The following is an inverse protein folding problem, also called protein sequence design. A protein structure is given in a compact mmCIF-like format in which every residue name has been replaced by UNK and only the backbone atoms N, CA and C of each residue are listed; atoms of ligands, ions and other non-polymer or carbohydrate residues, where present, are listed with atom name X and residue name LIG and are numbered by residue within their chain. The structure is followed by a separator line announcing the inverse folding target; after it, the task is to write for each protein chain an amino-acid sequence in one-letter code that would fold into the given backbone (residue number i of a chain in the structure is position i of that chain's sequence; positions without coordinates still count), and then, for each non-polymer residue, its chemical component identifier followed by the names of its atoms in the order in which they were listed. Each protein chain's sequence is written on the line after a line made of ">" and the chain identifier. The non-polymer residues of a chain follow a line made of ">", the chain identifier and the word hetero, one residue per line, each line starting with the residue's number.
data_IF_526793349297
#
_entry.id   IF_526793349297
#
_cell.length_a   1.000
_cell.length_b   1.000
_cell.length_c   1.000
_cell.angle_alpha   90.00
_cell.angle_beta   90.00
_cell.angle_gamma   90.00
#
_symmetry.space_group_name_H-M   'P 1'
#
loop_
_entity.id
_entity.type
_entity.pdbx_description
1 polymer ?
#
# COMPACT_ATOMS: atom_id res chain seq x y z
N UNK A 1 -29.63 -23.65 -20.29
CA UNK A 1 -28.95 -22.86 -20.97
C UNK A 1 -28.91 -21.99 -19.69
N UNK A 2 -27.83 -22.30 -18.27
CA UNK A 2 -27.52 -21.55 -17.57
C UNK A 2 -26.65 -20.80 -17.68
N UNK A 3 -26.39 -19.62 -17.74
CA UNK A 3 -25.39 -18.56 -17.82
C UNK A 3 -24.60 -18.74 -16.40
N UNK A 4 -23.39 -19.13 -16.66
CA UNK A 4 -22.40 -18.73 -15.74
C UNK A 4 -21.88 -17.28 -15.48
N UNK A 5 -22.41 -16.35 -14.50
CA UNK A 5 -22.05 -15.63 -13.84
C UNK A 5 -20.85 -15.21 -13.41
N UNK A 6 -19.67 -15.61 -13.80
CA UNK A 6 -18.11 -15.38 -13.22
C UNK A 6 -18.32 -14.48 -12.60
N UNK A 7 -18.28 -14.50 -11.18
CA UNK A 7 -17.78 -13.06 -10.53
C UNK A 7 -16.25 -13.07 -10.47
N UNK A 8 -16.38 -11.82 -10.89
CA UNK A 8 -14.60 -11.24 -10.70
C UNK A 8 -14.22 -11.59 -9.67
N UNK A 9 -13.52 -12.79 -8.88
CA UNK A 9 -12.55 -12.21 -7.54
C UNK A 9 -11.54 -11.67 -8.09
N UNK A 10 -12.13 -10.32 -7.77
CA UNK A 10 -10.44 -8.80 -7.42
C UNK A 10 -10.16 -9.28 -6.22
N UNK A 11 -9.03 -10.09 -5.45
CA UNK A 11 -8.30 -10.02 -4.65
C UNK A 11 -7.73 -8.75 -4.34
N UNK A 12 -8.18 -8.12 -3.28
CA UNK A 12 -7.37 -6.85 -2.86
C UNK A 12 -6.73 -6.94 -1.98
N UNK A 13 -5.39 -5.18 -2.26
CA UNK A 13 -4.97 -5.73 -1.05
C UNK A 13 -5.13 -4.09 -0.73
N UNK A 14 -5.22 -4.07 0.58
CA UNK A 14 -5.04 -3.16 1.43
C UNK A 14 -4.35 -3.07 2.00
N UNK A 15 -2.78 -2.05 2.04
CA UNK A 15 -2.19 -1.58 3.26
C UNK A 15 -2.34 -0.49 3.78
N UNK A 16 -1.70 -0.65 4.88
CA UNK A 16 -2.47 0.36 6.05
C UNK A 16 -1.08 0.66 6.87
N UNK A 17 -0.32 1.45 6.60
CA UNK A 17 0.38 1.97 8.06
C UNK A 17 0.15 2.16 9.26
N UNK A 18 -0.44 0.90 9.83
CA UNK A 18 -1.02 1.11 11.56
C UNK A 18 0.38 1.18 12.77
N UNK A 19 0.39 2.00 12.91
CA UNK A 19 1.16 2.60 14.18
C UNK A 19 0.44 2.10 15.29
N UNK A 20 1.31 0.94 15.24
CA UNK A 20 0.72 0.05 17.00
C UNK A 20 1.16 1.12 18.19
N UNK A 21 0.73 1.71 18.87
CA UNK A 21 0.76 2.23 20.16
C UNK A 21 1.26 1.08 21.28
N UNK A 22 1.95 0.80 21.52
CA UNK A 22 2.30 -0.75 22.67
C UNK A 22 2.24 0.49 23.92
N UNK A 23 1.34 0.24 24.57
CA UNK A 23 1.86 0.66 26.12
C UNK A 23 2.28 -0.77 26.92
N UNK A 24 2.99 -0.50 27.35
CA UNK A 24 3.31 -1.16 28.43
C UNK A 24 2.66 -1.28 29.38
N UNK A 25 1.38 -2.38 29.76
CA UNK A 25 0.97 -1.92 30.78
C UNK A 25 0.58 -3.47 31.85
N UNK A 26 1.32 -2.79 32.87
CA UNK A 26 1.39 -4.14 34.50
C UNK A 26 0.07 -4.52 34.18
N UNK A 27 0.11 -5.84 34.39
CA UNK A 27 -1.42 -6.53 34.51
C UNK A 27 -2.02 -7.37 36.32
N UNK A 28 -3.03 -6.51 36.59
CA UNK A 28 -3.60 -6.36 37.77
C UNK A 28 -5.06 -7.73 36.73
N UNK A 29 -5.39 -8.73 37.64
CA UNK A 29 -7.11 -9.44 37.19
C UNK A 29 -7.97 -8.52 37.68
N UNK A 30 -8.53 -8.42 36.61
CA UNK A 30 -9.93 -8.08 36.39
C UNK A 30 -10.92 -9.00 36.11
N UNK A 31 -12.11 -9.35 36.88
CA UNK A 31 -13.46 -9.74 36.80
C UNK A 31 -14.03 -9.60 35.38
N UNK A 32 -14.62 -10.65 34.72
CA UNK A 32 -15.32 -10.62 33.64
C UNK A 32 -16.38 -10.30 33.58
N UNK A 33 -17.11 -8.69 33.83
CA UNK A 33 -18.53 -8.68 33.43
C UNK A 33 -19.17 -8.76 32.34
N UNK A 34 -19.33 -9.45 31.53
CA UNK A 34 -20.30 -9.71 30.05
C UNK A 34 -21.10 -8.46 29.98
N UNK A 35 -21.03 -7.17 29.61
CA UNK A 35 -21.88 -6.13 28.94
C UNK A 35 -21.77 -6.79 27.29
N UNK A 36 -23.26 -6.34 27.09
CA UNK A 36 -23.63 -6.27 25.84
C UNK A 36 -23.27 -4.95 24.66
N UNK A 37 -21.92 -4.71 24.74
CA UNK A 37 -20.93 -3.63 24.43
C UNK A 37 -21.81 -3.56 22.58
N UNK A 38 -22.93 -2.87 22.67
CA UNK A 38 -23.23 -2.24 21.52
C UNK A 38 -21.96 -1.76 20.72
N UNK A 39 -22.04 -2.02 19.08
CA UNK A 39 -20.89 -1.07 18.39
C UNK A 39 -20.88 0.07 19.01
N UNK A 40 -19.28 1.01 19.42
CA UNK A 40 -19.05 2.29 19.70
C UNK A 40 -20.02 2.74 18.23
N UNK A 41 -20.52 3.74 18.68
CA UNK A 41 -20.61 4.74 17.51
C UNK A 41 -19.87 5.36 16.40
N UNK A 42 -20.02 5.98 15.44
CA UNK A 42 -19.07 6.34 14.36
C UNK A 42 -18.22 7.61 14.99
N UNK A 43 -17.04 7.52 14.96
CA UNK A 43 -16.54 9.34 15.83
C UNK A 43 -17.09 10.01 14.72
N UNK A 44 -17.44 11.18 15.98
CA UNK A 44 -18.18 12.65 15.30
C UNK A 44 -17.09 12.80 14.09
N UNK A 45 -17.47 13.19 13.31
CA UNK A 45 -16.65 14.51 12.30
C UNK A 45 -15.95 15.39 13.23
N UNK A 46 -15.02 15.39 12.54
CA UNK A 46 -13.59 15.84 13.15
C UNK A 46 -13.63 17.18 12.20
N UNK A 47 -13.11 18.48 12.22
CA UNK A 47 -12.91 19.26 11.59
C UNK A 47 -11.67 19.28 11.05
N UNK A 48 -11.58 19.40 9.38
CA UNK A 48 -10.32 19.04 8.69
C UNK A 48 -8.81 19.72 9.30
N UNK A 49 -9.07 20.87 9.83
CA UNK A 49 -7.96 21.84 10.52
C UNK A 49 -7.18 20.53 11.84
N UNK A 50 -8.32 20.29 12.87
CA UNK A 50 -7.69 19.43 14.02
C UNK A 50 -7.22 17.86 13.07
N UNK A 51 -7.92 17.36 12.32
CA UNK A 51 -7.33 16.22 11.40
C UNK A 51 -5.70 16.60 11.21
N UNK A 52 -5.38 17.20 10.52
CA UNK A 52 -3.99 17.76 10.31
C UNK A 52 -2.82 17.87 11.39
N UNK A 53 -3.83 18.60 12.72
CA UNK A 53 -3.18 18.79 13.72
C UNK A 53 -2.75 17.63 14.22
N UNK A 54 -3.88 16.49 14.24
CA UNK A 54 -3.58 15.25 14.82
C UNK A 54 -2.63 14.72 14.29
N UNK A 55 -2.72 14.57 12.56
CA UNK A 55 -1.11 13.89 11.61
C UNK A 55 -0.45 14.28 11.73
N UNK A 56 0.11 15.64 12.11
CA UNK A 56 1.42 16.75 12.10
C UNK A 56 2.25 15.96 13.52
N UNK A 57 0.89 15.79 14.44
CA UNK A 57 1.71 15.53 15.96
C UNK A 57 1.89 13.92 15.79
N UNK A 58 1.19 13.04 15.47
CA UNK A 58 1.60 11.36 14.93
C UNK A 58 2.99 11.38 14.62
N UNK A 59 2.83 12.44 12.81
CA UNK A 59 4.50 12.18 12.69
C UNK A 59 5.65 13.06 13.35
N UNK A 60 5.13 13.82 13.77
CA UNK A 60 6.24 14.77 15.01
C UNK A 60 6.54 13.61 16.02
N UNK A 61 6.05 12.73 16.74
CA UNK A 61 6.00 11.83 17.73
C UNK A 61 6.78 10.83 17.03
N UNK A 62 6.18 10.00 15.88
CA UNK A 62 7.56 9.15 15.32
C UNK A 62 9.23 9.71 14.99
N UNK A 63 9.28 10.79 14.13
CA UNK A 63 10.52 11.35 14.09
C UNK A 63 11.40 11.65 15.15
N UNK A 64 10.61 12.02 16.52
CA UNK A 64 11.56 11.81 17.68
C UNK A 64 11.66 10.79 18.48
N UNK A 65 11.12 9.42 17.76
CA UNK A 65 11.10 8.36 18.06
C UNK A 65 12.35 7.81 17.51
N UNK A 66 13.01 8.33 16.07
CA UNK A 66 13.96 8.09 15.52
C UNK A 66 13.60 6.92 14.14
N UNK A 67 11.43 7.42 13.96
CA UNK A 67 11.66 6.75 12.78
C UNK A 67 11.36 7.61 11.74
N UNK A 68 10.78 7.25 10.20
CA UNK A 68 10.65 8.32 9.05
C UNK A 68 12.25 8.68 8.61
N UNK A 69 12.83 7.86 8.84
CA UNK A 69 14.50 8.01 8.17
C UNK A 69 14.31 8.19 6.89
N UNK A 70 15.15 9.23 5.76
CA UNK A 70 15.58 9.71 4.89
C UNK A 70 16.61 8.35 4.00
N UNK A 71 17.44 8.20 4.86
CA UNK A 71 18.47 7.52 4.55
C UNK A 71 18.06 6.41 3.52
N UNK A 72 18.09 6.42 2.26
CA UNK A 72 18.36 5.16 1.24
C UNK A 72 19.12 4.03 1.36
N UNK A 73 20.61 3.97 2.30
CA UNK A 73 21.47 2.90 2.13
C UNK A 73 21.86 3.34 3.77
N UNK A 74 21.43 3.43 4.81
CA UNK A 74 21.64 3.06 6.01
C UNK A 74 22.92 2.25 6.37
N UNK A 75 23.71 2.70 6.77
CA UNK A 75 25.35 1.95 7.30
C UNK A 75 24.68 0.90 8.94
N UNK A 76 23.78 1.44 9.03
CA UNK A 76 23.32 0.50 10.28
C UNK A 76 22.35 -0.48 10.14
N UNK A 77 22.08 -0.70 9.05
CA UNK A 77 20.96 -2.32 8.75
C UNK A 77 21.40 -2.45 7.46
N UNK A 78 22.86 -3.03 7.77
CA UNK A 78 23.14 -3.83 6.36
C UNK A 78 22.34 -5.00 6.14
N UNK A 79 22.09 -5.47 4.79
CA UNK A 79 21.24 -6.72 4.71
C UNK A 79 22.38 -7.22 3.39
N UNK A 80 21.64 -8.70 3.42
CA UNK A 80 22.42 -9.81 2.62
C UNK A 80 21.54 -10.26 1.71
N UNK A 81 22.25 -11.26 0.56
CA UNK A 81 21.46 -12.00 -0.32
C UNK A 81 20.46 -12.84 -0.18
N UNK A 82 21.01 -13.26 1.53
CA UNK A 82 19.48 -14.29 2.44
C UNK A 82 18.39 -13.32 2.93
N UNK A 83 19.12 -12.31 3.26
CA UNK A 83 17.94 -11.32 3.90
C UNK A 83 16.68 -10.96 2.51
N UNK A 84 17.45 -10.48 1.61
CA UNK A 84 16.33 -10.33 0.32
C UNK A 84 15.51 -11.38 -0.35
N UNK A 85 16.31 -12.36 -0.04
CA UNK A 85 15.58 -13.94 -0.60
C UNK A 85 14.08 -13.86 0.35
N UNK A 86 14.82 -14.05 1.85
CA UNK A 86 13.26 -14.12 2.54
C UNK A 86 12.45 -13.07 2.72
N UNK A 87 13.25 -11.29 2.76
CA UNK A 87 12.02 -10.33 2.82
C UNK A 87 11.17 -10.25 1.03
N UNK A 88 11.68 -11.17 0.16
CA UNK A 88 11.14 -11.26 -1.26
C UNK A 88 9.88 -11.96 -0.95
N UNK A 89 9.87 -12.99 -0.46
CA UNK A 89 9.32 -14.30 0.29
C UNK A 89 7.73 -13.90 0.84
N UNK A 90 8.08 -12.95 1.71
CA UNK A 90 6.95 -12.38 2.79
C UNK A 90 6.52 -11.26 2.09
N UNK A 91 6.86 -10.43 1.97
CA UNK A 91 6.77 -9.29 0.96
C UNK A 91 5.95 -9.28 -0.18
N UNK A 92 6.32 -10.07 -1.17
CA UNK A 92 5.91 -10.26 -2.41
C UNK A 92 4.69 -11.33 -2.52
N UNK A 93 4.72 -12.14 -1.44
CA UNK A 93 4.08 -14.00 -1.44
C UNK A 93 2.97 -14.09 -0.16
N UNK A 94 2.65 -13.20 0.55
CA UNK A 94 1.74 -13.10 1.37
C UNK A 94 0.79 -11.66 1.33
N UNK A 95 -0.20 -11.85 2.22
CA UNK A 95 -1.28 -11.12 1.64
C UNK A 95 -1.59 -10.67 3.44
N UNK A 96 -1.22 -9.15 3.68
CA UNK A 96 -1.20 -8.61 4.80
C UNK A 96 -3.01 -8.52 5.41
N UNK A 97 -3.79 -8.14 4.50
CA UNK A 97 -5.55 -8.75 5.32
C UNK A 97 -5.96 -9.75 4.18
N UNK A 98 -7.13 -9.91 5.10
CA UNK A 98 -8.17 -11.08 4.39
C UNK A 98 -9.44 -10.41 4.04
N UNK A 99 -10.27 -10.70 3.35
CA UNK A 99 -11.32 -10.65 3.29
C UNK A 99 -12.42 -11.70 3.95
N UNK A 100 -12.81 -11.31 5.52
CA UNK A 100 -13.58 -12.60 5.83
C UNK A 100 -15.20 -12.00 6.33
N UNK A 101 -15.84 -12.52 5.66
CA UNK A 101 -17.67 -12.24 6.15
C UNK A 101 -18.18 -10.62 5.34
N UNK A 102 -17.01 -10.20 4.53
CA UNK A 102 -17.06 -8.66 4.05
C UNK A 102 -16.62 -8.02 4.20
N UNK A 103 -15.68 -7.99 5.31
CA UNK A 103 -14.81 -7.24 6.07
C UNK A 103 -13.45 -7.34 5.27
N UNK A 104 -12.23 -6.55 6.02
CA UNK A 104 -10.98 -6.53 5.42
C UNK A 104 -10.83 -6.52 7.27
N UNK A 105 -9.73 -7.67 7.36
CA UNK A 105 -9.21 -8.07 8.67
C UNK A 105 -7.50 -8.10 8.65
N UNK A 106 -7.21 -7.71 9.35
CA UNK A 106 -5.49 -7.86 9.34
C UNK A 106 -4.96 -9.53 9.66
N UNK A 107 -4.34 -10.10 8.85
CA UNK A 107 -4.17 -11.38 8.38
C UNK A 107 -2.63 -11.91 7.34
N UNK A 108 -1.87 -12.62 7.64
CA UNK A 108 -1.44 -13.05 6.92
C UNK A 108 -1.66 -14.17 6.67
N UNK A 109 -1.39 -14.08 4.84
CA UNK A 109 -2.05 -15.80 3.94
C UNK A 109 -0.72 -15.62 2.84
N UNK A 110 -0.67 -17.02 2.94
CA UNK A 110 0.15 -17.32 1.63
C UNK A 110 -0.52 -17.06 0.34
N UNK A 111 -0.06 -16.30 -0.43
CA UNK A 111 -0.28 -16.04 -2.00
C UNK A 111 0.13 -16.53 -3.20
N UNK A 112 0.16 -16.27 -4.13
CA UNK A 112 0.90 -16.10 -5.39
C UNK A 112 1.15 -15.02 -5.66
N UNK A 113 2.55 -14.79 -6.66
CA UNK A 113 2.83 -13.74 -7.51
C UNK A 113 1.67 -12.34 -8.06
N UNK A 114 2.03 -11.28 -7.63
CA UNK A 114 1.06 -10.21 -8.69
C UNK A 114 1.71 -9.16 -8.56
N UNK A 115 1.87 -8.76 -10.37
CA UNK A 115 2.85 -7.67 -10.89
C UNK A 115 1.65 -7.20 -11.79
N UNK A 116 2.41 -6.28 -12.40
CA UNK A 116 2.17 -5.27 -13.61
C UNK A 116 2.16 -6.78 -14.91
N UNK A 117 2.03 -6.83 -16.13
CA UNK A 117 2.42 -7.45 -17.42
C UNK A 117 2.52 -6.48 -18.85
N UNK A 118 1.78 -5.03 -18.50
CA UNK A 118 1.94 -4.26 -19.51
C UNK A 118 1.81 -2.96 -19.28
N UNK A 119 1.72 -2.27 -19.88
CA UNK A 119 1.92 -0.91 -19.59
C UNK A 119 1.19 -0.15 -18.62
N UNK A 120 1.99 0.94 -17.65
CA UNK A 120 1.28 1.59 -16.34
C UNK A 120 0.97 3.12 -16.54
N UNK A 121 0.05 3.22 -16.72
CA UNK A 121 -0.23 4.65 -16.82
C UNK A 121 -1.40 5.42 -15.35
N UNK A 122 -0.03 6.53 -15.01
CA UNK A 122 -0.29 6.83 -13.98
C UNK A 122 -1.15 8.52 -13.62
N UNK A 123 -2.15 8.47 -12.96
CA UNK A 123 -3.09 9.61 -13.24
C UNK A 123 -2.95 10.21 -11.86
N UNK A 124 -3.16 11.42 -11.47
CA UNK A 124 -3.43 12.01 -10.35
C UNK A 124 -4.93 12.84 -10.13
N UNK A 125 -5.65 12.46 -9.02
CA UNK A 125 -6.95 13.51 -8.45
C UNK A 125 -6.75 14.36 -7.25
N UNK A 126 -6.93 15.45 -7.19
CA UNK A 126 -6.91 16.00 -6.21
C UNK A 126 -8.46 16.23 -5.97
N UNK A 127 -8.35 16.13 -4.51
CA UNK A 127 -9.76 17.15 -3.97
C UNK A 127 -10.12 18.78 -4.15
N UNK A 128 -10.88 18.80 -3.98
CA UNK A 128 -11.49 20.66 -3.90
C UNK A 128 -10.79 20.81 -2.93
N UNK A 129 -9.96 20.60 -1.63
CA UNK A 129 -9.84 20.92 -0.78
C UNK A 129 -8.17 21.53 -0.99
N UNK A 130 -7.62 20.97 -1.79
CA UNK A 130 -6.08 20.90 -2.52
C UNK A 130 -5.74 22.17 -2.78
N UNK A 131 -4.82 21.99 -2.13
CA UNK A 131 -4.08 24.16 -3.01
C UNK A 131 -3.52 23.37 -4.17
N UNK A 132 -3.51 24.70 -4.72
CA UNK A 132 -2.65 24.83 -6.61
C UNK A 132 -1.33 24.30 -6.35
N UNK A 133 -0.57 25.10 -4.89
CA UNK A 133 0.78 25.25 -4.54
C UNK A 133 0.99 23.28 -3.95
N UNK A 134 0.16 22.49 -3.22
CA UNK A 134 0.17 21.28 -2.65
C UNK A 134 -0.24 19.93 -4.02
N UNK A 135 -0.87 20.75 -5.06
CA UNK A 135 -1.26 19.73 -5.89
C UNK A 135 0.09 19.47 -6.94
N UNK A 136 0.40 20.93 -7.16
CA UNK A 136 1.78 20.75 -7.93
C UNK A 136 3.20 20.24 -7.18
N UNK A 137 3.77 20.14 -6.29
CA UNK A 137 4.39 19.32 -5.34
C UNK A 137 4.15 17.90 -5.75
N UNK A 138 2.88 17.43 -5.40
CA UNK A 138 2.63 15.68 -4.91
C UNK A 138 2.57 15.62 -6.33
N UNK A 139 1.78 15.94 -7.83
CA UNK A 139 2.28 15.37 -9.22
C UNK A 139 3.42 15.99 -9.21
N UNK A 140 4.56 16.20 -8.88
CA UNK A 140 5.95 16.09 -9.26
C UNK A 140 6.39 15.10 -8.46
N UNK A 141 5.86 15.03 -7.60
CA UNK A 141 6.73 13.72 -6.50
C UNK A 141 6.42 12.24 -7.61
N UNK A 142 4.94 12.20 -7.78
CA UNK A 142 4.20 11.07 -8.25
C UNK A 142 4.97 10.83 -9.95
N UNK A 143 5.24 12.15 -10.73
CA UNK A 143 5.85 12.22 -12.04
C UNK A 143 7.41 11.31 -11.99
N UNK A 144 8.36 12.04 -10.86
CA UNK A 144 9.71 11.71 -10.26
C UNK A 144 9.36 10.26 -10.13
N UNK A 145 8.73 10.00 -9.42
CA UNK A 145 8.74 8.35 -8.93
C UNK A 145 8.51 7.48 -9.87
N UNK A 146 7.51 7.94 -10.10
CA UNK A 146 6.53 6.93 -11.64
C UNK A 146 8.18 6.58 -12.39
N UNK A 147 8.72 7.59 -12.89
CA UNK A 147 10.04 7.52 -13.59
C UNK A 147 11.36 6.64 -12.99
N UNK A 148 11.22 6.42 -11.94
CA UNK A 148 12.32 5.75 -11.06
C UNK A 148 11.65 4.30 -10.80
N UNK A 149 10.22 4.16 -10.70
CA UNK A 149 10.02 2.49 -10.89
C UNK A 149 9.47 2.38 -12.27
N UNK A 150 9.49 2.78 -13.07
CA UNK A 150 9.41 2.56 -14.90
C UNK A 150 11.28 2.08 -14.81
N UNK A 151 12.58 2.45 -14.75
CA UNK A 151 13.42 2.50 -14.47
C UNK A 151 14.12 1.16 -13.95
N UNK A 152 13.59 0.73 -12.57
CA UNK A 152 13.96 -0.06 -11.79
C UNK A 152 13.10 -0.90 -12.10
N UNK A 153 12.08 -1.60 -12.72
CA UNK A 153 11.15 -3.08 -13.09
C UNK A 153 10.76 -2.64 -14.49
N UNK A 154 11.76 -1.75 -15.29
CA UNK A 154 11.74 -2.13 -16.95
C UNK A 154 10.25 -2.02 -17.68
N UNK A 155 8.86 -1.33 -16.51
CA UNK A 155 7.94 -1.63 -17.26
C UNK A 155 8.17 0.12 -18.03
N UNK A 156 7.04 -0.05 -19.10
CA UNK A 156 6.76 1.18 -19.47
C UNK A 156 5.58 1.80 -18.56
N UNK A 157 6.32 2.67 -17.80
CA UNK A 157 5.16 3.52 -16.74
C UNK A 157 5.33 4.92 -16.70
N UNK A 158 4.29 5.56 -17.27
CA UNK A 158 4.16 7.17 -16.83
C UNK A 158 3.06 7.58 -16.69
N UNK A 159 3.17 8.97 -16.10
CA UNK A 159 2.23 9.48 -16.11
C UNK A 159 1.41 10.14 -17.33
N UNK A 160 0.05 9.87 -17.06
CA UNK A 160 -1.40 10.15 -18.32
C UNK A 160 -2.80 11.09 -17.55
N UNK A 161 -2.76 11.55 -18.34
CA UNK A 161 -4.47 11.99 -17.75
C UNK A 161 -5.10 11.05 -17.12
N UNK A 162 -5.60 11.19 -15.85
CA UNK A 162 -6.72 10.42 -14.96
C UNK A 162 -8.02 9.60 -15.65
N UNK A 163 -8.58 10.07 -16.50
CA UNK A 163 -8.97 9.84 -17.19
C UNK A 163 -8.98 8.04 -18.17
N UNK A 164 -7.44 8.26 -18.47
CA UNK A 164 -6.75 6.89 -19.21
C UNK A 164 -5.90 6.22 -18.39
N UNK A 165 -5.91 6.90 -16.75
CA UNK A 165 -4.84 6.01 -16.16
C UNK A 165 -5.60 4.56 -15.50
N UNK A 166 -4.73 3.77 -15.36
CA UNK A 166 -4.95 2.55 -15.27
C UNK A 166 -4.31 2.41 -13.14
N UNK A 167 -4.07 3.48 -13.17
CA UNK A 167 -3.08 3.48 -11.94
C UNK A 167 -3.24 4.73 -11.29
N UNK A 168 -4.42 5.33 -10.33
CA UNK A 168 -4.67 6.41 -10.55
C UNK A 168 -3.96 6.78 -8.42
N UNK A 169 -3.25 7.68 -8.06
CA UNK A 169 -3.06 8.26 -6.98
C UNK A 169 -4.45 9.45 -6.55
N UNK A 170 -4.74 9.11 -5.36
CA UNK A 170 -5.60 10.07 -5.10
C UNK A 170 -5.55 10.72 -3.62
N UNK A 171 -5.47 12.23 -3.91
CA UNK A 171 -5.36 13.01 -2.60
C UNK A 171 -6.58 13.77 -1.72
N UNK A 172 -7.08 13.00 -1.61
CA UNK A 172 -8.23 13.74 -0.81
C UNK A 172 -8.71 13.32 0.78
N UNK A 173 -9.01 14.27 1.35
CA UNK A 173 -9.61 14.43 2.73
C UNK A 173 -10.48 13.52 2.76
N UNK A 174 -11.02 13.37 4.02
CA UNK A 174 -11.70 12.05 4.87
C UNK A 174 -13.54 12.53 4.03
N UNK A 175 -13.63 13.74 3.99
CA UNK A 175 -15.37 14.02 3.36
C UNK A 175 -15.21 13.63 1.94
N UNK A 176 -13.47 14.10 0.65
CA UNK A 176 -13.46 14.06 -0.30
C UNK A 176 -13.70 12.28 -0.72
N UNK A 177 -13.10 11.69 0.13
CA UNK A 177 -12.92 10.19 0.10
C UNK A 177 -13.91 9.73 -0.05
N UNK A 178 -14.77 10.32 1.33
CA UNK A 178 -16.13 9.29 1.60
C UNK A 178 -17.46 9.66 -0.28
N UNK A 179 -16.70 10.69 -0.56
CA UNK A 179 -17.59 11.52 -1.78
C UNK A 179 -16.87 10.35 -2.83
N UNK A 180 -16.20 10.58 -3.09
CA UNK A 180 -15.34 9.48 -4.31
C UNK A 180 -15.62 7.96 -4.40
N UNK A 181 -15.79 7.49 -2.62
CA UNK A 181 -16.23 6.03 -2.32
C UNK A 181 -17.71 6.34 -4.09
N UNK A 182 -18.79 6.79 -3.74
CA UNK A 182 -19.82 6.53 -4.58
C UNK A 182 -19.65 6.54 -5.57
N UNK A 183 -18.62 6.95 -6.49
CA UNK A 183 -17.95 6.67 -7.71
C UNK A 183 -17.29 5.36 -8.15
N UNK A 184 -17.03 4.94 -7.48
CA UNK A 184 -16.20 3.52 -7.63
C UNK A 184 -16.88 2.11 -7.75
N UNK A 185 -18.03 1.88 -7.51
CA UNK A 185 -18.92 0.67 -8.67
C UNK A 185 -18.93 1.24 -10.06
N UNK A 186 -18.84 2.74 -10.59
CA UNK A 186 -18.82 3.28 -11.99
C UNK A 186 -17.60 3.14 -12.82
N UNK A 187 -16.39 3.10 -11.84
CA UNK A 187 -15.50 3.61 -12.50
C UNK A 187 -14.64 1.74 -12.20
N UNK A 188 -14.86 1.04 -11.49
CA UNK A 188 -14.43 -0.55 -11.49
C UNK A 188 -15.59 -1.70 -11.49
N UNK A 189 -15.94 -1.77 -12.40
CA UNK A 189 -17.33 -2.86 -13.11
C UNK A 189 -17.27 -3.74 -11.59
N UNK A 190 -18.04 -4.25 -10.86
CA UNK A 190 -18.26 -5.42 -10.44
C UNK A 190 -17.44 -5.28 -8.88
N UNK A 191 -16.89 -4.04 -8.81
CA UNK A 191 -15.94 -3.77 -7.55
C UNK A 191 -16.52 -4.25 -6.51
N UNK A 192 -16.27 -5.23 -5.36
CA UNK A 192 -16.68 -6.05 -4.14
C UNK A 192 -16.85 -4.73 -3.03
N UNK A 193 -18.29 -4.50 -2.96
CA UNK A 193 -18.64 -3.41 -1.85
C UNK A 193 -17.99 -3.78 -0.78
N UNK A 194 -17.07 -4.59 0.06
CA UNK A 194 -16.15 -4.06 1.23
C UNK A 194 -15.08 -3.44 0.82
N UNK A 195 -14.55 -3.43 -0.33
CA UNK A 195 -13.52 -2.61 -0.85
C UNK A 195 -14.11 -0.88 -0.94
N UNK A 196 -15.10 -0.84 -1.68
CA UNK A 196 -16.02 0.41 -1.68
C UNK A 196 -16.17 0.62 0.05
N UNK A 197 -16.54 -0.06 0.72
CA UNK A 197 -16.50 0.38 2.50
C UNK A 197 -15.83 0.67 3.37
N UNK A 198 -14.56 -0.39 2.80
CA UNK A 198 -12.88 -0.01 3.16
C UNK A 198 -12.32 1.51 2.45
N UNK A 199 -13.02 1.75 1.97
CA UNK A 199 -12.20 3.05 1.12
C UNK A 199 -12.95 3.82 1.79
N UNK A 200 -14.20 4.02 1.97
CA UNK A 200 -14.94 4.98 2.20
C UNK A 200 -14.63 5.17 3.91
N UNK A 201 -14.08 4.59 4.37
CA UNK A 201 -14.52 3.97 5.89
C UNK A 201 -13.18 4.06 6.27
N UNK A 202 -12.05 3.97 5.63
CA UNK A 202 -10.45 4.04 5.81
C UNK A 202 -10.05 4.37 7.48
N UNK A 203 -9.59 3.72 8.46
CA UNK A 203 -9.67 4.05 10.07
C UNK A 203 -8.64 5.70 9.57
N UNK A 204 -8.75 6.44 11.16
CA UNK A 204 -7.75 7.28 10.80
C UNK A 204 -6.02 7.38 11.32
N UNK A 205 -5.84 6.18 11.97
CA UNK A 205 -4.70 5.48 11.73
C UNK A 205 -4.38 4.96 11.07
N UNK A 206 -5.05 4.80 9.16
CA UNK A 206 -4.50 4.83 8.13
C UNK A 206 -3.92 5.65 7.86
N UNK A 207 -2.74 5.70 7.24
CA UNK A 207 -2.15 7.06 6.35
C UNK A 207 -2.77 7.05 5.26
N UNK A 208 -2.21 5.97 4.34
CA UNK A 208 -2.61 5.89 3.40
C UNK A 208 -3.01 4.34 3.03
N UNK A 209 -3.62 4.20 1.59
CA UNK A 209 -3.61 2.70 1.24
C UNK A 209 -3.88 2.44 0.03
N UNK A 210 -3.16 1.40 -0.54
CA UNK A 210 -3.08 0.71 -2.11
C UNK A 210 -4.28 -0.15 -1.94
N UNK A 211 -5.06 0.23 -3.62
CA UNK A 211 -6.52 -1.12 -3.56
C UNK A 211 -5.51 -1.21 -5.25
N UNK A 212 -5.44 -2.47 -5.28
CA UNK A 212 -5.01 -3.11 -6.40
C UNK A 212 -6.12 -3.90 -7.00
N UNK A 213 -6.44 -4.51 -8.04
CA UNK A 213 -7.31 -5.30 -8.92
C UNK A 213 -6.61 -5.98 -9.65
N UNK A 214 -6.96 -7.07 -10.16
CA UNK A 214 -6.20 -8.26 -10.98
C UNK A 214 -6.93 -8.23 -12.09
N UNK A 215 -6.44 -8.38 -13.46
CA UNK A 215 -7.19 -8.39 -14.38
C UNK A 215 -8.37 -9.79 -14.73
N UNK A 216 -9.57 -9.62 -14.91
CA UNK A 216 -10.64 -10.60 -15.31
C UNK A 216 -9.87 -12.07 -16.10
N UNK A 217 -9.62 -13.10 -15.20
CA UNK A 217 -8.95 -14.20 -16.22
C UNK A 217 -7.61 -14.64 -16.07
N UNK A 218 -6.92 -13.50 -15.73
CA UNK A 218 -5.15 -13.25 -15.63
C UNK A 218 -4.88 -13.58 -14.53
N UNK A 219 -4.51 -14.73 -13.58
CA UNK A 219 -4.09 -14.68 -12.87
C UNK A 219 -3.03 -13.96 -12.10
N UNK A 220 -2.94 -13.37 -11.04
CA UNK A 220 -1.77 -12.24 -10.50
C UNK A 220 -1.62 -11.03 -11.58
N UNK A 221 -2.24 -11.05 -12.65
CA UNK A 221 -1.82 -9.53 -13.34
C UNK A 221 -2.66 -8.49 -13.12
N UNK A 222 -1.71 -7.38 -12.30
CA UNK A 222 -2.68 -6.02 -12.49
C UNK A 222 -3.29 -5.53 -13.22
N UNK A 223 -4.27 -5.00 -13.30
CA UNK A 223 -5.04 -4.31 -14.22
C UNK A 223 -5.37 -2.79 -13.53
N UNK A 224 -6.47 -2.59 -12.80
CA UNK A 224 -6.16 -1.13 -11.78
C UNK A 224 -5.68 -0.87 -10.62
N UNK A 225 -5.13 -0.10 -9.90
CA UNK A 225 -4.67 0.48 -8.69
C UNK A 225 -5.38 1.97 -8.49
N UNK A 226 -5.87 1.99 -7.29
CA UNK A 226 -6.27 3.04 -6.10
C UNK A 226 -5.06 3.04 -5.50
N UNK A 227 -4.38 4.66 -5.30
CA UNK A 227 -4.18 4.53 -3.97
C UNK A 227 -4.70 5.91 -3.50
N UNK A 228 -4.63 6.10 -1.96
CA UNK A 228 -5.43 6.57 -1.09
C UNK A 228 -4.56 7.44 0.03
N UNK A 229 -4.14 8.95 -0.71
CA UNK A 229 -3.11 9.56 0.32
C UNK A 229 -4.51 10.81 0.73
N UNK A 230 -4.17 10.34 2.10
CA UNK A 230 -4.95 11.82 2.79
C UNK A 230 -4.48 13.08 2.64
N UNK A 231 -5.38 14.20 2.15
CA UNK A 231 -4.53 15.39 1.53
C UNK A 231 -4.11 16.43 3.36
N UNK A 232 -4.72 16.03 4.44
CA UNK A 232 -4.73 16.87 5.81
C UNK A 232 -2.84 16.31 6.08
N UNK A 233 -2.17 15.15 5.81
CA UNK A 233 -0.99 14.85 5.97
C UNK A 233 0.00 16.30 5.44
N UNK A 234 0.90 16.38 6.08
CA UNK A 234 1.97 16.99 5.95
C UNK A 234 2.52 16.46 4.58
N UNK A 235 3.38 17.71 3.62
CA UNK A 235 4.24 17.37 2.93
C UNK A 235 5.31 16.21 2.52
N UNK A 236 5.70 16.33 3.72
CA UNK A 236 6.63 14.99 4.15
C UNK A 236 5.97 13.73 4.18
N UNK A 237 4.89 13.75 4.98
CA UNK A 237 4.01 12.31 5.49
C UNK A 237 3.49 11.70 3.92
N UNK A 238 2.52 12.60 2.98
CA UNK A 238 2.27 12.18 1.48
C UNK A 238 3.30 11.73 1.00
N UNK A 239 4.36 12.71 0.93
CA UNK A 239 5.95 11.96 -0.21
C UNK A 239 5.86 10.74 0.59
N UNK A 240 6.06 10.52 1.89
CA UNK A 240 6.07 8.56 2.13
C UNK A 240 5.36 7.42 1.81
N UNK A 241 3.84 8.25 1.78
CA UNK A 241 2.74 7.79 1.45
C UNK A 241 3.00 7.11 0.05
N UNK A 242 3.10 8.70 -1.15
CA UNK A 242 3.29 8.17 -2.47
C UNK A 242 4.76 7.31 -2.36
N UNK A 243 5.54 7.27 -1.86
CA UNK A 243 7.08 5.98 -2.16
C UNK A 243 6.40 4.74 -1.81
N UNK A 244 5.45 4.69 -0.63
CA UNK A 244 5.17 3.75 -0.36
C UNK A 244 4.40 2.58 -1.23
N UNK A 245 2.92 3.56 -1.36
CA UNK A 245 1.79 2.79 -1.59
C UNK A 245 1.86 2.26 -3.47
N UNK A 246 2.59 3.67 -4.17
CA UNK A 246 3.17 2.78 -5.17
C UNK A 246 4.15 2.05 -5.23
N UNK A 247 5.47 1.77 -4.25
CA UNK A 247 6.04 0.77 -4.58
C UNK A 247 5.04 -0.81 -3.99
N UNK A 248 4.24 -0.37 -3.16
CA UNK A 248 3.72 -1.81 -2.34
C UNK A 248 2.72 -2.40 -4.37
N UNK A 249 1.61 -1.22 -4.97
CA UNK A 249 1.07 -1.40 -5.71
C UNK A 249 1.79 -1.74 -6.78
N UNK A 250 3.02 -1.61 -7.02
CA UNK A 250 4.11 -2.69 -8.01
C UNK A 250 4.16 -4.63 -7.38
N UNK A 251 3.59 -4.89 -6.66
CA UNK A 251 3.56 -6.28 -6.24
C UNK A 251 4.01 -6.55 -4.93
N UNK A 252 4.82 -5.84 -4.13
CA UNK A 252 5.09 -6.40 -3.10
C UNK A 252 4.03 -5.68 -1.71
N UNK A 253 3.10 -6.81 -1.62
CA UNK A 253 1.86 -6.50 -0.87
C UNK A 253 1.63 -6.42 0.49
N UNK A 254 3.38 -6.91 0.95
CA UNK A 254 2.90 -7.38 2.58
C UNK A 254 3.99 -6.84 3.31
N UNK A 255 3.94 -6.30 4.58
CA UNK A 255 5.28 -6.14 5.48
C UNK A 255 5.54 -7.38 5.84
N UNK A 256 6.83 -6.46 6.29
CA UNK A 256 7.72 -7.79 7.22
C UNK A 256 8.51 -7.37 8.58
N UNK A 257 8.29 -7.14 9.54
CA UNK A 257 8.96 -6.86 10.55
C UNK A 257 10.94 -7.65 10.52
N UNK A 258 11.43 -8.40 9.41
CA UNK A 258 12.41 -8.75 9.52
C UNK A 258 12.98 -7.53 7.91
N UNK A 259 12.29 -7.05 7.75
CA UNK A 259 12.45 -6.02 6.42
C UNK A 259 13.26 -4.58 6.69
N UNK A 260 15.02 -4.68 6.64
CA UNK A 260 15.31 -3.89 7.49
C UNK A 260 16.88 -3.47 6.41
N UNK A 261 17.59 -2.49 5.87
CA UNK A 261 16.04 -1.50 6.11
C UNK A 261 15.02 -1.47 4.72
N UNK A 262 13.48 -0.88 5.25
CA UNK A 262 12.62 -1.30 4.21
C UNK A 262 11.31 -0.47 4.69
N UNK A 263 11.01 0.24 3.60
CA UNK A 263 9.58 0.68 3.53
C UNK A 263 8.57 0.10 3.72
N UNK A 264 8.49 -1.00 4.05
CA UNK A 264 7.61 -2.69 3.90
C UNK A 264 7.80 -3.25 5.45
N UNK A 265 8.47 -2.35 6.71
CA UNK A 265 8.80 -2.92 7.65
C UNK A 265 7.20 -2.21 8.39
N UNK A 266 6.74 -2.57 9.21
CA UNK A 266 5.45 -2.88 10.43
C UNK A 266 5.91 -1.31 10.97
N UNK A 267 7.44 -1.23 11.26
CA UNK A 267 7.72 0.19 12.59
C UNK A 267 8.03 1.10 11.89
N UNK A 268 7.56 2.01 10.95
CA UNK A 268 7.75 2.94 10.28
C UNK A 268 9.28 3.47 10.53
N UNK A 269 10.06 2.77 10.32
CA UNK A 269 11.55 3.62 10.31
C UNK A 269 12.15 4.04 9.13
N UNK A 270 11.48 4.08 8.30
CA UNK A 270 12.22 4.35 6.81
C UNK A 270 10.34 5.08 6.14
N UNK A 271 11.20 5.60 5.95
CA UNK A 271 9.88 7.43 5.26
C UNK A 271 9.93 6.78 3.56
N UNK A 272 11.23 6.10 2.76
CA UNK A 272 11.62 6.35 1.39
C UNK A 272 11.94 5.43 0.96
N UNK A 273 11.67 5.25 -0.40
CA UNK A 273 12.24 4.00 -0.92
C UNK A 273 13.74 3.71 -0.27
N UNK A 274 14.37 2.45 -0.31
CA UNK A 274 15.52 2.16 0.10
C UNK A 274 16.05 1.27 -0.96
N UNK A 275 17.21 1.26 -0.73
CA UNK A 275 18.56 0.37 -1.64
C UNK A 275 18.17 -1.44 -1.44
N UNK A 276 17.21 -1.64 -0.52
CA UNK A 276 16.91 -3.03 -0.42
C UNK A 276 15.84 -3.08 -1.25
N UNK A 277 15.02 -2.32 -0.64
CA UNK A 277 13.53 -2.13 -1.51
C UNK A 277 13.34 -1.78 -3.33
N UNK A 278 14.49 -1.24 -3.52
CA UNK A 278 14.58 -1.24 -4.78
C UNK A 278 15.52 -2.36 -5.79
N UNK A 279 16.29 -3.39 -4.70
CA UNK A 279 16.48 -4.34 -5.06
C UNK A 279 15.44 -5.70 -4.96
N UNK A 280 14.27 -5.36 -4.32
CA UNK A 280 13.32 -6.52 -4.27
C UNK A 280 12.14 -6.47 -5.69
N UNK A 281 12.07 -4.94 -5.92
CA UNK A 281 11.31 -4.48 -7.23
C UNK A 281 12.07 -4.77 -8.31
N UNK A 282 13.43 -4.77 -8.30
CA UNK A 282 14.09 -5.42 -9.68
C UNK A 282 14.22 -7.12 -9.87
N UNK A 283 14.10 -7.73 -8.00
CA UNK A 283 13.31 -9.13 -8.29
C UNK A 283 12.49 -9.27 -8.09
N UNK A 284 11.04 -8.50 -8.01
CA UNK A 284 9.32 -8.92 -8.77
C UNK A 284 9.86 -8.76 -10.13
N UNK A 285 10.74 -7.92 -11.02
CA UNK A 285 10.22 -8.23 -12.52
C UNK A 285 11.65 -8.99 -13.35
N UNK A 286 12.02 -9.78 -12.06
CA UNK A 286 13.13 -10.46 -13.20
C UNK A 286 12.31 -11.21 -14.51
N UNK A 287 12.91 -11.54 -15.35
CA UNK A 287 12.25 -12.43 -16.46
C UNK A 287 11.25 -13.77 -15.94
N UNK A 288 12.45 -14.10 -15.11
CA UNK A 288 12.05 -16.00 -14.64
C UNK A 288 10.68 -15.67 -13.90
N UNK A 289 10.54 -14.85 -13.50
CA UNK A 289 9.29 -14.47 -12.53
C UNK A 289 7.90 -13.97 -12.93
N UNK A 290 6.87 -14.71 -13.12
CA UNK A 290 5.89 -14.36 -13.88
C UNK A 290 4.43 -13.89 -12.91
N UNK A 291 3.38 -13.28 -12.89
CA UNK A 291 2.06 -13.27 -12.54
C UNK A 291 1.34 -14.97 -12.14
N UNK A 292 0.77 -14.87 -11.29
CA UNK A 292 0.41 -15.81 -10.74
C UNK A 292 1.24 -17.22 -10.53
N UNK A 293 2.79 -17.06 -10.75
CA UNK A 293 3.77 -18.28 -9.90
C UNK A 293 3.41 -18.32 -8.53
N UNK A 294 3.53 -19.93 -7.70
CA UNK A 294 2.94 -20.00 -6.45
C UNK A 294 4.30 -19.90 -5.92
N UNK A 295 4.73 -19.91 -4.50
CA UNK A 295 5.95 -19.98 -3.77
C UNK A 295 6.99 -21.22 -4.48
N UNK A 296 6.37 -22.33 -4.31
CA UNK A 296 7.41 -23.62 -4.33
C UNK A 296 8.24 -23.71 -6.19
N UNK A 297 7.36 -22.81 -7.40
CA UNK A 297 7.64 -22.09 -7.96
C UNK A 297 8.88 -21.29 -8.55
N UNK A 298 8.70 -20.29 -7.20
CA UNK A 298 9.58 -18.95 -6.97
C UNK A 298 10.60 -19.30 -6.53
N UNK A 299 10.57 -20.04 -5.11
CA UNK A 299 11.75 -20.21 -4.27
C UNK A 299 13.42 -20.60 -4.86
N UNK A 300 12.88 -21.70 -5.33
CA UNK A 300 14.08 -22.04 -6.09
C UNK A 300 14.69 -21.29 -6.76
N UNK A 301 14.54 -20.23 -7.35
CA UNK A 301 15.03 -19.26 -8.53
C UNK A 301 15.39 -17.98 -7.69
N UNK A 302 15.02 -17.74 -6.88
CA UNK A 302 15.37 -16.31 -5.44
C UNK A 302 16.44 -16.01 -5.73
N UNK A 303 17.33 -17.05 -5.31
CA UNK A 303 19.23 -17.26 -4.89
C UNK A 303 20.11 -16.40 -5.67
N UNK A 304 19.43 -16.97 -6.97
CA UNK A 304 19.90 -16.09 -8.17
C UNK A 304 19.53 -14.97 -8.45
N UNK A 305 18.77 -14.82 -8.73
CA UNK A 305 17.62 -13.67 -8.65
C UNK A 305 18.24 -12.44 -7.81
N UNK A 306 18.33 -12.69 -6.54
CA UNK A 306 18.44 -11.89 -5.18
C UNK A 306 20.10 -11.45 -5.56
N UNK A 307 20.78 -12.36 -6.29
CA UNK A 307 22.66 -11.61 -7.07
C UNK A 307 22.84 -10.55 -7.91
N UNK A 308 21.42 -11.10 -9.16
CA UNK A 308 21.75 -10.86 -9.88
C UNK A 308 20.51 -9.06 -9.77
N UNK A 309 20.01 -8.75 -9.10
CA UNK A 309 18.96 -8.16 -9.20
C UNK A 309 20.08 -6.84 -8.44
N UNK A 310 21.33 -7.16 -7.26
CA UNK A 310 21.90 -6.01 -6.84
C UNK A 310 22.83 -5.62 -7.19
N UNK A 311 23.75 -6.11 -8.40
CA UNK A 311 24.57 -5.11 -9.20
C UNK A 311 24.11 -4.47 -9.84
#
# INVERSE_FOLDING_TARGET
>A
MLGSTSRISGQIYLKASMIQLRRILRIAPVIFVIACASLPPASPPIDGNDLQQIYAAAEASMRGQGMMRTETSPKDAPFSYYDLTQNFERIALHNEYLITDGRFVAGQSQTFLRRWEGPVRVGTIFGASTDGRTARVNTTEVDQYTKRLSQLTGLDMRVSDAAEANFLVLFLNETEQSQFAETLPTLLRNINPAVVDAFRNSPRNIFCAAFAFTKPGQKGVYGNVLILVKSEHSDFMRKSCIHEEMAQAMGLTNDSPDARPSIFNDDEEFAFLTRHDEILLRMLYDPRLKAGMERYEISPLLPAIARDAAR
#
